data_IF_981391735435
#
_entry.id   IF_981391735435
#
_cell.length_a   1.000
_cell.length_b   1.000
_cell.length_c   1.000
_cell.angle_alpha   90.00
_cell.angle_beta   90.00
_cell.angle_gamma   90.00
#
_symmetry.space_group_name_H-M   'P 1'
#
loop_
_entity.id
_entity.type
_entity.pdbx_description
1 polymer ?
#
# COMPACT_ATOMS: atom_id res chain seq x y z
N UNK A 1 -61.01 8.78 6.87
CA UNK A 1 -61.64 8.30 5.82
C UNK A 1 -60.30 7.91 4.83
N UNK A 2 -59.52 6.35 5.60
CA UNK A 2 -59.47 5.18 4.43
C UNK A 2 -58.29 5.30 3.53
N UNK A 3 -57.03 5.13 3.26
CA UNK A 3 -57.16 3.10 3.81
C UNK A 3 -55.65 3.30 3.20
N UNK A 4 -54.98 2.70 3.85
CA UNK A 4 -53.77 1.55 3.67
C UNK A 4 -53.90 0.40 2.42
N UNK A 5 -52.32 -0.17 1.73
CA UNK A 5 -52.33 -1.49 2.02
C UNK A 5 -51.67 -2.06 2.50
N UNK A 6 -51.47 -2.94 2.81
CA UNK A 6 -50.65 -4.31 3.83
C UNK A 6 -50.56 -5.65 2.47
N UNK A 7 -49.35 -5.77 2.84
CA UNK A 7 -49.09 -7.44 2.69
C UNK A 7 -49.10 -8.14 1.33
N UNK A 8 -47.84 -8.58 0.68
CA UNK A 8 -48.17 -9.90 1.08
C UNK A 8 -46.25 -10.61 0.97
N UNK A 9 -46.05 -11.61 1.89
CA UNK A 9 -44.92 -12.46 1.79
C UNK A 9 -45.23 -13.56 0.79
N UNK A 10 -44.40 -14.33 -0.09
CA UNK A 10 -44.15 -15.60 -0.23
C UNK A 10 -42.85 -16.23 -0.76
N UNK A 11 -42.61 -16.89 0.50
CA UNK A 11 -41.56 -18.24 0.17
C UNK A 11 -42.68 -19.67 0.70
N UNK A 12 -42.55 -20.58 -0.48
CA UNK A 12 -41.66 -21.27 0.48
C UNK A 12 -40.77 -22.81 -0.47
N UNK A 13 -39.98 -23.45 -0.43
CA UNK A 13 -39.61 -24.47 -0.24
C UNK A 13 -39.13 -25.07 -1.45
N UNK A 14 -37.91 -25.46 -1.47
CA UNK A 14 -37.78 -26.83 -2.73
C UNK A 14 -35.48 -27.32 -2.21
N UNK A 15 -36.34 -28.57 -1.75
CA UNK A 15 -34.43 -29.05 -1.10
C UNK A 15 -34.13 -29.76 -2.30
N UNK A 16 -32.63 -30.18 -2.22
CA UNK A 16 -32.41 -31.36 -2.79
C UNK A 16 -30.45 -31.56 -2.43
N UNK A 17 -30.49 -32.37 -1.77
CA UNK A 17 -29.27 -33.60 -1.20
C UNK A 17 -28.58 -33.86 -2.66
N UNK A 18 -27.46 -33.80 -2.58
CA UNK A 18 -26.47 -34.74 -3.31
C UNK A 18 -24.87 -34.12 -3.43
N UNK A 19 -23.73 -35.02 -2.82
CA UNK A 19 -23.49 -36.36 -2.57
C UNK A 19 -21.93 -36.68 -2.34
N UNK A 20 -21.65 -37.69 -1.49
CA UNK A 20 -20.46 -37.96 -1.35
C UNK A 20 -19.35 -38.35 -2.18
N UNK A 21 -17.89 -38.22 -2.99
CA UNK A 21 -17.18 -38.79 -3.28
C UNK A 21 -15.94 -38.87 -2.72
N UNK A 22 -15.18 -39.20 -1.84
CA UNK A 22 -13.93 -39.55 -1.62
C UNK A 22 -12.98 -39.62 -2.80
N UNK A 23 -11.95 -39.69 -3.09
CA UNK A 23 -11.22 -40.44 -3.84
C UNK A 23 -9.67 -39.66 -3.59
N UNK A 24 -8.40 -39.83 -3.14
CA UNK A 24 -7.68 -41.31 -3.19
C UNK A 24 -6.98 -41.35 -3.93
N UNK A 25 -5.57 -40.75 -3.48
CA UNK A 25 -4.01 -40.86 -3.71
C UNK A 25 -3.62 -41.12 -5.57
N UNK A 26 -2.72 -40.86 -5.78
CA UNK A 26 -1.67 -40.90 -6.35
C UNK A 26 -0.59 -39.57 -6.36
N UNK A 27 0.81 -39.17 -7.03
CA UNK A 27 1.84 -40.53 -6.56
C UNK A 27 2.89 -39.21 -6.64
N UNK A 28 4.01 -39.64 -5.67
CA UNK A 28 4.98 -39.09 -5.52
C UNK A 28 6.57 -39.16 -6.30
N UNK A 29 7.04 -38.53 -6.35
CA UNK A 29 8.52 -38.86 -7.12
C UNK A 29 9.03 -38.10 -8.42
N UNK A 30 9.82 -37.46 -8.43
CA UNK A 30 11.02 -37.15 -9.07
C UNK A 30 12.40 -35.93 -8.34
N UNK A 31 12.85 -36.11 -7.56
CA UNK A 31 14.34 -35.81 -7.95
C UNK A 31 15.29 -36.71 -7.91
N UNK A 32 15.99 -36.38 -8.74
CA UNK A 32 17.46 -36.13 -8.99
C UNK A 32 18.31 -36.73 -10.27
N UNK A 33 19.45 -36.11 -9.77
CA UNK A 33 20.81 -35.76 -11.27
C UNK A 33 20.75 -34.60 -12.16
N UNK A 34 21.46 -34.30 -12.86
CA UNK A 34 23.10 -34.10 -12.38
C UNK A 34 23.97 -32.88 -12.67
N UNK A 35 24.89 -32.25 -12.08
CA UNK A 35 25.77 -31.96 -12.43
C UNK A 35 26.35 -32.11 -14.06
N UNK A 36 26.49 -31.26 -14.55
CA UNK A 36 28.03 -30.92 -16.05
C UNK A 36 28.40 -29.72 -16.20
N UNK A 37 29.57 -28.98 -15.59
CA UNK A 37 30.39 -28.10 -16.05
C UNK A 37 30.79 -28.65 -17.62
N UNK A 38 31.26 -27.74 -18.47
CA UNK A 38 31.60 -27.42 -19.65
C UNK A 38 31.78 -26.16 -20.32
N UNK A 39 33.17 -25.57 -20.01
CA UNK A 39 33.45 -24.91 -20.97
C UNK A 39 33.55 -25.03 -22.36
N UNK A 40 33.42 -23.74 -22.91
CA UNK A 40 33.35 -24.03 -24.61
C UNK A 40 34.11 -22.34 -24.91
N UNK A 41 34.98 -22.56 -25.24
CA UNK A 41 36.37 -21.49 -25.52
C UNK A 41 35.10 -20.71 -27.20
N UNK A 42 35.46 -19.62 -27.25
CA UNK A 42 35.32 -18.95 -28.53
C UNK A 42 36.27 -18.61 -28.62
N UNK A 43 37.06 -19.03 -30.21
CA UNK A 43 38.05 -18.95 -30.96
C UNK A 43 38.04 -16.91 -31.34
N UNK A 44 39.04 -16.68 -31.20
CA UNK A 44 39.17 -15.23 -31.89
C UNK A 44 40.19 -15.06 -33.11
N UNK A 45 39.56 -15.16 -34.13
CA UNK A 45 40.46 -14.58 -35.69
C UNK A 45 41.36 -13.49 -35.53
N UNK A 46 42.87 -13.27 -35.50
CA UNK A 46 43.50 -12.43 -35.09
C UNK A 46 43.46 -11.09 -36.27
N UNK A 47 44.22 -10.46 -35.82
CA UNK A 47 44.87 -9.40 -36.54
C UNK A 47 46.05 -8.58 -35.81
N UNK A 48 46.85 -8.80 -36.99
CA UNK A 48 48.71 -8.25 -36.26
C UNK A 48 48.58 -6.98 -36.21
N UNK A 49 49.20 -6.03 -35.03
CA UNK A 49 50.16 -5.38 -34.99
C UNK A 49 51.88 -5.19 -34.80
N UNK A 50 52.61 -4.53 -35.38
CA UNK A 50 54.15 -4.16 -35.62
C UNK A 50 54.19 -2.68 -35.35
N UNK A 51 55.25 -2.65 -33.99
CA UNK A 51 56.44 -2.16 -33.47
C UNK A 51 56.18 -0.83 -33.89
N UNK A 52 56.89 0.12 -32.97
CA UNK A 52 57.57 1.61 -33.50
C UNK A 52 56.95 2.97 -32.77
N UNK A 53 57.70 3.66 -32.02
CA UNK A 53 57.48 5.26 -31.02
C UNK A 53 57.80 6.13 -32.23
N UNK A 54 57.19 6.99 -31.87
CA UNK A 54 57.55 8.70 -31.39
C UNK A 54 56.04 9.66 -31.41
N UNK A 55 56.40 10.45 -30.58
CA UNK A 55 55.41 11.61 -30.12
C UNK A 55 55.26 12.73 -31.05
N UNK A 56 54.33 13.41 -30.50
CA UNK A 56 53.70 14.30 -29.76
C UNK A 56 52.27 15.35 -29.94
N UNK A 57 51.54 15.30 -29.63
CA UNK A 57 50.80 16.76 -29.61
C UNK A 57 49.53 16.73 -28.83
N UNK A 58 49.42 17.63 -27.72
CA UNK A 58 48.50 17.37 -26.64
C UNK A 58 47.30 18.44 -27.51
N UNK A 59 45.97 17.92 -26.92
CA UNK A 59 44.89 18.30 -27.09
C UNK A 59 43.51 17.84 -26.03
N UNK A 60 43.55 18.70 -24.77
CA UNK A 60 42.66 18.62 -23.72
C UNK A 60 40.99 18.40 -24.25
N UNK A 61 40.88 17.49 -23.74
CA UNK A 61 39.22 17.21 -23.48
C UNK A 61 39.42 16.69 -22.40
N UNK A 62 38.53 17.15 -21.41
CA UNK A 62 38.46 16.88 -19.40
C UNK A 62 37.17 15.65 -20.24
N UNK A 63 37.55 13.93 -20.11
CA UNK A 63 36.88 13.19 -19.69
C UNK A 63 36.28 13.90 -18.13
N UNK A 64 35.32 14.09 -17.87
CA UNK A 64 34.79 14.02 -16.38
C UNK A 64 34.42 12.77 -16.32
N UNK A 65 34.75 11.87 -15.65
CA UNK A 65 34.89 10.60 -15.59
C UNK A 65 33.57 10.36 -14.71
N UNK A 66 32.84 9.87 -14.98
CA UNK A 66 31.70 9.17 -14.09
C UNK A 66 31.59 8.14 -13.43
N UNK A 67 32.30 8.30 -11.94
CA UNK A 67 32.21 7.20 -11.28
C UNK A 67 31.36 6.19 -11.43
N UNK A 68 31.13 5.55 -11.87
CA UNK A 68 29.98 4.32 -12.22
C UNK A 68 30.28 3.56 -10.66
N UNK A 69 30.22 3.45 -9.74
CA UNK A 69 30.41 2.46 -8.37
C UNK A 69 29.25 2.05 -8.56
N UNK A 70 28.74 0.31 -8.82
CA UNK A 70 27.84 -0.28 -8.83
C UNK A 70 27.80 -0.79 -7.07
N UNK A 71 27.26 0.37 -6.81
CA UNK A 71 27.01 -0.25 -5.12
C UNK A 71 25.49 -1.27 -5.05
N UNK A 72 25.72 -2.57 -4.90
CA UNK A 72 24.94 -3.24 -4.57
C UNK A 72 24.27 -2.92 -2.79
N UNK A 73 22.65 -2.16 -3.50
CA UNK A 73 22.33 -2.13 -1.88
C UNK A 73 21.88 -3.54 -1.38
N UNK A 74 21.76 -3.70 -0.52
CA UNK A 74 20.97 -5.25 0.07
C UNK A 74 19.44 -4.33 0.91
N UNK A 75 18.95 -4.83 -0.14
CA UNK A 75 17.09 -4.02 0.34
C UNK A 75 16.55 -5.72 0.95
N UNK A 76 15.40 -5.39 1.13
CA UNK A 76 14.25 -6.64 1.49
C UNK A 76 13.82 -7.11 0.27
N UNK A 77 14.03 -8.70 0.41
CA UNK A 77 13.08 -9.36 -0.33
C UNK A 77 11.23 -9.12 -0.67
N UNK A 78 11.02 -8.11 -2.04
CA UNK A 78 9.99 -8.20 -2.38
C UNK A 78 9.31 -9.14 -3.18
N UNK A 79 7.74 -9.44 -2.37
CA UNK A 79 7.03 -10.63 -3.31
C UNK A 79 7.40 -10.58 -4.80
N UNK A 80 7.35 -11.46 -5.61
CA UNK A 80 7.02 -11.84 -6.80
C UNK A 80 6.26 -12.13 -7.85
N UNK A 81 5.75 -12.22 -8.84
CA UNK A 81 4.91 -12.52 -9.44
C UNK A 81 3.28 -11.59 -9.60
N UNK A 82 3.77 -10.29 -9.00
CA UNK A 82 2.16 -9.15 -8.29
C UNK A 82 1.92 -9.03 -9.69
N UNK A 83 2.04 -9.39 -11.11
CA UNK A 83 1.13 -9.54 -11.99
C UNK A 83 -0.14 -10.54 -11.72
N UNK A 84 0.23 -11.94 -11.00
CA UNK A 84 -0.86 -12.67 -10.82
C UNK A 84 -1.70 -12.48 -9.64
N UNK A 85 -3.10 -12.40 -10.12
CA UNK A 85 -4.12 -12.14 -9.55
C UNK A 85 -4.69 -12.75 -9.37
N UNK A 86 -5.44 -13.55 -8.17
CA UNK A 86 -5.72 -13.12 -6.99
C UNK A 86 -4.26 -13.50 -6.10
N UNK A 87 -3.47 -12.76 -5.58
CA UNK A 87 -2.07 -13.20 -4.76
C UNK A 87 -2.57 -14.09 -4.22
N UNK A 88 -1.11 -14.82 -3.50
CA UNK A 88 -1.31 -15.70 -2.55
C UNK A 88 -1.41 -15.41 -1.44
N UNK A 89 -1.75 -16.06 -0.03
CA UNK A 89 -2.02 -15.42 1.28
C UNK A 89 -0.72 -15.00 1.82
N UNK A 90 0.33 -15.50 1.06
CA UNK A 90 1.77 -15.05 1.15
C UNK A 90 2.47 -14.00 1.27
N UNK A 91 1.70 -13.79 -0.01
CA UNK A 91 2.09 -13.10 -0.71
C UNK A 91 1.30 -11.30 -0.27
N UNK A 92 0.11 -11.17 0.44
CA UNK A 92 -0.79 -10.61 0.85
C UNK A 92 0.06 -10.24 1.89
N UNK A 93 0.17 -11.23 2.82
CA UNK A 93 0.79 -11.21 4.44
C UNK A 93 2.35 -10.37 4.36
N UNK A 94 3.24 -10.59 3.31
CA UNK A 94 3.93 -10.00 2.96
C UNK A 94 3.50 -8.25 3.38
N UNK A 95 3.02 -7.81 2.64
CA UNK A 95 2.36 -6.52 2.70
C UNK A 95 1.62 -5.97 4.26
N UNK A 96 1.10 -7.13 4.52
CA UNK A 96 0.41 -6.78 6.11
C UNK A 96 1.20 -6.39 7.40
N UNK A 97 2.08 -7.80 6.94
CA UNK A 97 3.07 -7.17 8.12
C UNK A 97 4.24 -6.45 8.07
N UNK A 98 4.77 -5.72 6.70
CA UNK A 98 5.86 -4.89 6.36
C UNK A 98 4.68 -3.19 7.28
N UNK A 99 3.81 -3.11 6.43
CA UNK A 99 2.90 -2.13 7.12
C UNK A 99 2.64 -2.04 8.48
N UNK A 100 2.49 -2.68 9.23
CA UNK A 100 2.15 -3.22 10.56
C UNK A 100 3.04 -2.77 11.38
N UNK A 101 4.12 -3.82 11.08
CA UNK A 101 5.41 -3.26 11.89
C UNK A 101 5.65 -1.46 12.01
N UNK A 102 5.84 -0.71 10.78
CA UNK A 102 6.31 0.14 10.21
C UNK A 102 4.89 1.17 11.16
N UNK A 103 3.79 0.89 11.06
CA UNK A 103 3.06 1.53 11.99
C UNK A 103 2.99 1.56 13.63
N UNK A 104 3.50 0.12 14.04
CA UNK A 104 3.71 -0.48 15.73
C UNK A 104 5.03 0.50 15.78
N UNK A 105 6.21 0.16 14.93
CA UNK A 105 7.45 1.07 15.36
C UNK A 105 6.97 2.66 15.60
N UNK A 106 6.41 3.20 14.21
CA UNK A 106 6.10 4.65 14.20
C UNK A 106 4.99 5.36 16.06
N UNK A 107 4.05 4.42 16.30
CA UNK A 107 3.61 4.26 17.50
C UNK A 107 4.44 4.62 18.56
N UNK A 108 5.54 3.19 18.48
CA UNK A 108 6.58 3.41 19.63
C UNK A 108 7.15 4.39 19.71
N UNK A 109 8.01 4.83 18.99
CA UNK A 109 8.43 6.21 18.71
C UNK A 109 8.26 7.57 19.20
N UNK A 110 6.80 7.90 19.34
CA UNK A 110 6.09 8.40 19.54
C UNK A 110 6.63 10.07 18.91
N UNK A 111 7.39 10.02 18.01
CA UNK A 111 7.84 11.36 16.75
C UNK A 111 6.56 11.96 16.24
N UNK A 112 5.66 11.38 16.07
CA UNK A 112 4.37 11.28 15.52
C UNK A 112 3.08 11.12 15.70
N UNK A 113 2.29 11.72 15.74
CA UNK A 113 0.71 11.11 15.65
C UNK A 113 0.06 11.01 14.82
N UNK A 114 0.40 11.82 13.29
CA UNK A 114 -0.86 11.64 12.25
C UNK A 114 0.30 10.96 11.32
N UNK A 115 0.05 9.78 11.16
CA UNK A 115 0.67 8.80 10.35
C UNK A 115 -0.21 8.82 8.92
N UNK A 116 0.35 7.81 8.13
CA UNK A 116 0.37 7.90 6.56
C UNK A 116 0.66 6.77 6.33
N UNK A 117 -0.21 5.63 5.65
CA UNK A 117 0.27 4.25 5.10
C UNK A 117 -0.04 4.34 3.96
N UNK A 118 0.85 4.05 2.91
CA UNK A 118 0.45 3.85 1.41
C UNK A 118 0.57 2.64 0.44
N UNK A 119 -0.23 1.99 -0.07
CA UNK A 119 -0.54 0.47 0.13
C UNK A 119 -1.11 0.61 -1.61
N UNK A 120 0.05 0.54 -2.63
CA UNK A 120 -0.62 0.58 -3.98
C UNK A 120 -0.53 -0.79 -4.83
N UNK A 121 -0.38 -2.32 -4.41
CA UNK A 121 -0.03 -3.41 -4.83
C UNK A 121 -1.28 -3.63 -5.91
N UNK A 122 -1.65 -4.41 -6.49
CA UNK A 122 -2.62 -4.53 -7.59
C UNK A 122 -4.30 -5.17 -6.96
N UNK A 123 -4.15 -5.87 -5.97
CA UNK A 123 -5.69 -5.87 -4.89
C UNK A 123 -5.91 -4.90 -4.22
N UNK A 124 -5.29 -3.97 -4.18
CA UNK A 124 -5.27 -3.04 -3.17
C UNK A 124 -5.38 -1.38 -3.91
N UNK A 125 -5.45 -1.30 -5.20
CA UNK A 125 -5.38 -0.51 -6.05
C UNK A 125 -6.71 -0.07 -6.76
N UNK A 126 -7.54 0.87 -6.10
CA UNK A 126 -9.04 1.00 -6.53
C UNK A 126 -9.44 1.58 -8.04
N UNK A 127 -7.78 2.50 -8.55
CA UNK A 127 -8.07 2.77 -9.79
C UNK A 127 -8.23 1.40 -10.36
N UNK A 128 -7.83 0.40 -10.22
CA UNK A 128 -7.03 -0.81 -11.53
C UNK A 128 -8.21 -1.38 -10.94
N UNK A 129 -8.67 -2.56 -12.17
CA UNK A 129 -9.92 -3.28 -12.84
C UNK A 129 -9.88 -4.31 -11.37
N UNK A 130 -8.60 -4.34 -10.73
CA UNK A 130 -8.68 -5.74 -9.69
C UNK A 130 -8.62 -6.17 -7.92
N UNK A 131 -9.46 -4.02 -7.98
CA UNK A 131 -9.47 -3.96 -6.05
C UNK A 131 -10.31 -4.90 -5.61
N UNK A 132 -9.22 -5.26 -4.36
CA UNK A 132 -10.15 -6.98 -3.42
C UNK A 132 -10.34 -5.99 -2.12
N UNK A 133 -11.35 -5.61 -1.78
CA UNK A 133 -12.03 -5.17 -0.21
C UNK A 133 -11.82 -6.03 0.50
N UNK A 134 -11.60 -7.76 0.23
CA UNK A 134 -11.01 -8.35 1.49
C UNK A 134 -9.69 -7.87 1.72
N UNK A 135 -8.99 -8.19 0.70
CA UNK A 135 -7.35 -7.81 0.71
C UNK A 135 -7.29 -6.36 1.69
N UNK A 136 -8.27 -5.57 1.54
CA UNK A 136 -7.93 -4.22 2.36
C UNK A 136 -8.39 -3.85 4.15
N UNK A 137 -9.37 -5.23 3.89
CA UNK A 137 -10.10 -5.76 5.21
C UNK A 137 -9.28 -6.61 6.01
N UNK A 138 -8.24 -7.45 5.58
CA UNK A 138 -7.47 -8.17 6.40
C UNK A 138 -6.37 -7.26 6.46
N UNK A 139 -6.12 -6.79 5.56
CA UNK A 139 -4.85 -5.55 6.35
C UNK A 139 -5.20 -4.85 7.40
N UNK A 140 -6.43 -4.09 7.51
CA UNK A 140 -7.10 -3.59 8.48
C UNK A 140 -7.21 -4.39 9.53
N UNK A 141 -7.84 -5.46 9.96
CA UNK A 141 -7.35 -6.44 10.57
C UNK A 141 -6.19 -6.77 11.58
N UNK A 142 -5.22 -7.15 10.61
CA UNK A 142 -4.00 -7.36 10.94
C UNK A 142 -3.43 -6.26 11.65
N UNK A 143 -3.13 -4.86 11.41
CA UNK A 143 -3.05 -3.86 12.33
C UNK A 143 -3.60 -3.27 13.19
N UNK A 144 -5.18 -3.76 13.38
CA UNK A 144 -5.75 -3.17 13.95
C UNK A 144 -5.81 -4.11 15.42
N UNK A 145 -5.53 -5.82 14.98
CA UNK A 145 -5.21 -6.53 16.10
C UNK A 145 -4.09 -6.49 16.79
N UNK A 146 -3.05 -6.12 16.31
CA UNK A 146 -1.54 -5.79 17.16
C UNK A 146 -1.61 -4.37 17.58
N UNK A 147 -2.28 -3.42 17.20
CA UNK A 147 -2.75 -2.19 18.10
C UNK A 147 -3.59 -2.34 19.51
N UNK A 148 -4.58 -3.11 19.21
CA UNK A 148 -5.25 -3.79 20.67
C UNK A 148 -4.70 -4.12 21.14
N UNK A 149 -3.37 -4.73 20.95
CA UNK A 149 -1.98 -5.82 21.79
C UNK A 149 -1.54 -5.26 22.31
N UNK A 150 -0.82 -3.48 22.20
CA UNK A 150 -0.28 -2.38 22.39
C UNK A 150 -0.39 -2.02 23.66
N UNK A 151 0.26 -1.90 25.08
CA UNK A 151 0.27 -1.50 25.98
C UNK A 151 -0.47 0.02 25.70
N UNK A 152 -1.36 0.66 26.28
CA UNK A 152 -1.51 2.47 26.67
C UNK A 152 -0.74 2.56 26.90
N UNK A 153 -0.03 3.81 26.56
CA UNK A 153 0.93 5.15 26.75
C UNK A 153 0.64 6.01 28.08
N UNK A 154 -0.73 6.39 28.25
CA UNK A 154 -1.39 6.81 29.13
C UNK A 154 -1.02 6.50 30.71
N UNK A 155 -0.43 5.19 31.13
CA UNK A 155 0.03 4.99 32.59
C UNK A 155 -1.19 4.29 32.78
N UNK A 156 -2.38 4.30 32.59
CA UNK A 156 -3.62 3.82 33.07
C UNK A 156 -3.40 2.51 32.91
N UNK A 157 -2.64 1.61 32.19
CA UNK A 157 -2.46 0.37 32.65
C UNK A 157 -3.67 -0.19 31.18
N UNK A 158 -2.99 -1.67 30.73
CA UNK A 158 -4.29 -2.05 30.03
C UNK A 158 -3.56 -1.88 28.57
N UNK A 159 -4.63 -2.75 27.78
CA UNK A 159 -4.20 -2.56 26.04
C UNK A 159 -4.92 -1.52 25.53
N UNK A 160 -4.58 -1.21 24.46
CA UNK A 160 -5.26 0.25 23.44
C UNK A 160 -6.53 -0.44 22.42
N UNK A 161 -7.27 0.69 23.01
CA UNK A 161 -8.70 0.80 22.19
C UNK A 161 -8.27 1.21 20.53
N UNK A 162 -9.03 0.74 19.89
CA UNK A 162 -8.97 0.80 18.06
C UNK A 162 -10.02 1.20 17.98
N UNK A 163 -10.11 2.40 17.22
CA UNK A 163 -11.04 3.48 16.48
C UNK A 163 -11.14 2.93 14.98
N UNK A 164 -11.61 2.33 14.22
CA UNK A 164 -12.24 1.92 13.23
C UNK A 164 -13.01 2.88 11.95
N UNK A 165 -12.32 4.01 11.70
CA UNK A 165 -13.17 4.99 10.81
C UNK A 165 -13.54 4.81 9.79
N UNK A 166 -14.58 4.28 8.86
CA UNK A 166 -14.67 4.39 7.49
C UNK A 166 -15.67 5.78 7.14
N UNK A 167 -15.33 6.33 5.93
CA UNK A 167 -16.23 7.50 5.29
C UNK A 167 -17.30 7.42 5.83
N UNK A 168 -18.39 8.33 6.14
CA UNK A 168 -19.92 8.23 6.34
C UNK A 168 -20.24 8.88 5.09
N UNK A 169 -21.75 9.03 4.75
CA UNK A 169 -22.14 9.61 3.39
C UNK A 169 -22.37 11.09 4.03
N UNK A 170 -21.10 12.15 2.84
CA UNK A 170 -21.30 13.58 2.78
C UNK A 170 -21.87 14.38 1.82
N UNK A 171 -22.43 15.62 2.08
CA UNK A 171 -23.11 16.13 1.03
C UNK A 171 -24.75 16.13 2.05
N UNK A 172 -25.20 17.21 1.10
CA UNK A 172 -26.63 17.78 1.69
C UNK A 172 -27.77 17.29 1.09
N UNK A 173 -29.27 16.71 1.18
CA UNK A 173 -30.36 16.57 -0.14
C UNK A 173 -29.63 15.95 -0.80
N UNK A 174 -29.94 16.35 -2.12
CA UNK A 174 -29.87 15.22 -3.42
C UNK A 174 -28.57 14.73 -3.84
N UNK A 175 -27.69 15.86 -3.32
CA UNK A 175 -26.18 15.63 -3.43
C UNK A 175 -25.48 15.06 -2.17
N UNK A 176 -26.13 13.95 -1.43
CA UNK A 176 -25.93 13.00 -0.57
C UNK A 176 -25.07 12.02 -1.19
N UNK A 177 -23.85 11.49 -1.06
CA UNK A 177 -23.11 10.81 -1.33
C UNK A 177 -22.20 9.67 -0.66
N UNK A 178 -21.77 8.56 -0.69
CA UNK A 178 -20.93 8.25 0.03
C UNK A 178 -19.68 7.14 -1.32
N UNK A 179 -18.44 7.44 -2.02
CA UNK A 179 -17.92 7.12 -2.67
C UNK A 179 -17.88 5.45 -2.86
N UNK A 180 -18.42 5.05 -3.91
CA UNK A 180 -18.36 3.72 -4.29
C UNK A 180 -17.82 2.83 -3.96
N UNK A 181 -16.47 2.81 -3.85
CA UNK A 181 -15.26 2.20 -3.38
C UNK A 181 -15.38 1.71 -1.92
N UNK A 182 -16.25 2.77 -1.48
CA UNK A 182 -16.56 2.47 0.16
C UNK A 182 -17.96 1.76 0.82
N UNK A 183 -18.71 1.53 -0.52
CA UNK A 183 -19.71 1.07 -0.48
C UNK A 183 -20.11 0.16 0.19
N UNK A 184 -20.25 -0.59 1.50
CA UNK A 184 -20.13 -1.75 2.34
C UNK A 184 -18.98 -1.80 2.90
N UNK A 185 -17.88 -0.98 2.80
CA UNK A 185 -17.29 -1.62 3.70
C UNK A 185 -16.86 -1.61 5.27
N UNK A 186 -18.03 0.01 5.51
CA UNK A 186 -18.56 -0.21 7.06
C UNK A 186 -19.38 -1.20 7.24
N UNK A 187 -20.53 -1.68 6.79
CA UNK A 187 -21.05 -3.08 7.04
C UNK A 187 -20.41 -4.40 6.90
N UNK A 188 -18.90 -4.45 6.23
CA UNK A 188 -18.05 -5.46 6.58
C UNK A 188 -17.49 -5.66 7.60
N UNK A 189 -16.74 -4.19 8.01
CA UNK A 189 -16.25 -4.13 9.60
C UNK A 189 -17.31 -4.55 10.60
N UNK A 190 -18.37 -4.52 10.33
CA UNK A 190 -19.42 -4.40 11.53
C UNK A 190 -19.52 -6.35 11.80
N UNK A 191 -19.29 -6.57 10.48
CA UNK A 191 -19.50 -8.06 10.39
C UNK A 191 -18.36 -9.04 10.29
N UNK A 192 -16.97 -8.17 10.64
CA UNK A 192 -15.62 -9.10 10.89
C UNK A 192 -15.80 -8.95 12.53
N UNK A 193 -15.40 -10.58 12.09
CA UNK A 193 -15.15 -11.63 13.41
C UNK A 193 -13.71 -11.42 14.02
N UNK A 194 -13.71 -10.58 15.66
CA UNK A 194 -12.08 -10.44 16.12
C UNK A 194 -11.96 -11.69 17.11
N UNK A 195 -10.74 -11.57 17.43
CA UNK A 195 -10.28 -12.63 18.01
C UNK A 195 -10.42 -11.86 19.66
N UNK A 196 -11.00 -12.95 20.58
CA UNK A 196 -11.53 -12.88 21.93
C UNK A 196 -10.56 -11.82 22.83
N UNK A 197 -9.49 -11.96 22.58
CA UNK A 197 -8.62 -10.99 23.49
C UNK A 197 -8.69 -9.60 22.86
N UNK A 198 -9.26 -9.39 21.48
CA UNK A 198 -9.13 -7.86 21.32
C UNK A 198 -10.54 -7.33 20.87
N UNK A 199 -11.50 -8.12 21.06
CA UNK A 199 -13.15 -7.49 20.72
C UNK A 199 -13.54 -6.45 21.19
N UNK A 200 -13.67 -6.20 22.61
CA UNK A 200 -13.96 -5.41 23.15
C UNK A 200 -13.20 -4.10 23.13
N UNK A 201 -11.76 -3.96 22.83
CA UNK A 201 -11.14 -2.72 22.24
C UNK A 201 -11.06 -2.40 21.03
N UNK A 202 -12.07 -3.23 20.01
CA UNK A 202 -11.81 -2.66 18.60
C UNK A 202 -13.61 -2.22 18.51
N UNK A 203 -13.52 -0.99 18.05
CA UNK A 203 -14.71 0.18 17.52
C UNK A 203 -14.46 0.69 16.05
N UNK A 204 -16.09 0.77 15.87
CA UNK A 204 -15.85 1.28 14.53
C UNK A 204 -17.31 2.54 14.43
N UNK A 205 -16.96 3.63 12.82
CA UNK A 205 -17.80 4.21 13.30
C UNK A 205 -17.51 5.21 11.96
N UNK A 206 -18.26 6.14 12.05
CA UNK A 206 -18.00 7.13 10.71
C UNK A 206 -16.51 8.34 10.73
N UNK A 207 -15.91 8.85 9.46
CA UNK A 207 -15.02 9.77 10.18
C UNK A 207 -15.77 11.10 10.42
N UNK A 208 -15.51 11.71 11.79
CA UNK A 208 -16.16 12.86 11.91
C UNK A 208 -16.40 12.73 13.75
N UNK A 209 -16.46 13.78 14.33
CA UNK A 209 -16.13 14.02 15.45
C UNK A 209 -17.69 13.40 16.62
N UNK A 210 -18.87 13.19 15.87
CA UNK A 210 -19.63 12.02 16.49
C UNK A 210 -19.76 11.04 17.16
N UNK A 211 -18.97 10.19 15.97
CA UNK A 211 -18.06 8.82 16.33
C UNK A 211 -16.99 8.85 17.09
N UNK A 212 -16.49 10.25 17.63
CA UNK A 212 -14.22 9.95 18.27
C UNK A 212 -14.88 9.84 19.29
N UNK A 213 -14.52 8.82 20.29
CA UNK A 213 -14.85 8.76 22.18
C UNK A 213 -13.04 9.34 22.85
N UNK A 214 -13.93 9.57 23.52
CA UNK A 214 -12.32 9.95 24.74
C UNK A 214 -11.34 8.75 25.31
N UNK A 215 -12.53 7.89 24.99
CA UNK A 215 -11.52 6.19 25.76
C UNK A 215 -10.83 5.78 24.68
N UNK A 216 -11.22 5.96 23.37
CA UNK A 216 -10.11 5.57 22.10
C UNK A 216 -9.06 5.82 21.97
N UNK A 217 -7.40 5.27 21.76
CA UNK A 217 -5.91 5.50 22.04
C UNK A 217 -5.59 5.80 20.74
N UNK A 218 -6.63 5.05 19.78
CA UNK A 218 -5.96 4.80 18.27
C UNK A 218 -6.72 4.89 17.48
N UNK A 219 -6.55 5.70 15.95
CA UNK A 219 -7.41 6.07 15.33
C UNK A 219 -7.24 4.88 13.25
N UNK A 220 -7.60 4.69 13.07
CA UNK A 220 -7.42 4.38 11.85
C UNK A 220 -8.40 4.36 10.84
N UNK A 221 -8.13 5.94 9.90
CA UNK A 221 -8.92 6.25 8.98
C UNK A 221 -8.41 5.06 7.79
N UNK A 222 -9.81 5.01 7.35
CA UNK A 222 -9.96 4.03 5.97
C UNK A 222 -9.82 4.28 4.83
N UNK A 223 -9.24 4.68 4.12
CA UNK A 223 -9.63 4.81 2.57
C UNK A 223 -10.15 6.26 2.58
N UNK A 224 -9.89 7.50 3.37
CA UNK A 224 -10.88 8.71 3.15
C UNK A 224 -10.87 9.24 1.78
N UNK A 225 -11.31 9.44 1.18
CA UNK A 225 -12.11 10.69 -0.15
C UNK A 225 -13.05 11.52 -0.11
N UNK A 226 -12.13 12.59 -0.75
CA UNK A 226 -13.17 13.57 -1.65
C UNK A 226 -14.34 13.08 -2.15
N UNK A 227 -15.54 13.67 -2.07
CA UNK A 227 -16.81 13.49 -3.32
C UNK A 227 -16.75 14.93 -4.26
N UNK A 228 -17.07 14.45 -5.53
CA UNK A 228 -17.53 15.67 -6.77
C UNK A 228 -18.04 16.77 -5.50
N UNK A 229 -17.88 17.68 -5.38
CA UNK A 229 -18.76 19.07 -4.59
C UNK A 229 -18.26 18.99 -3.08
N UNK A 230 -17.89 17.62 -2.81
CA UNK A 230 -17.87 17.99 -0.54
C UNK A 230 -16.19 16.91 -0.73
N UNK A 231 -15.12 17.96 0.84
CA UNK A 231 -14.61 17.12 0.78
C UNK A 231 -14.55 16.96 1.91
N UNK A 232 -13.96 15.71 2.37
CA UNK A 232 -13.68 14.75 3.29
C UNK A 232 -13.00 15.63 4.88
N UNK A 233 -12.01 16.49 4.65
CA UNK A 233 -11.48 17.13 5.36
C UNK A 233 -11.75 18.25 6.63
N UNK A 234 -13.30 18.47 6.45
CA UNK A 234 -13.41 19.25 7.49
C UNK A 234 -14.07 18.06 8.74
N UNK A 235 -14.43 16.96 8.16
CA UNK A 235 -14.82 15.81 8.94
C UNK A 235 -13.52 14.96 10.11
N UNK A 236 -12.65 15.24 9.14
CA UNK A 236 -11.51 15.12 9.72
C UNK A 236 -10.55 16.05 10.89
N UNK A 237 -10.97 16.99 10.07
CA UNK A 237 -9.93 18.47 11.27
C UNK A 237 -11.33 18.00 12.34
N UNK A 238 -12.27 18.13 12.35
CA UNK A 238 -13.04 17.69 13.70
C UNK A 238 -12.78 16.80 14.86
N UNK A 239 -12.45 15.21 14.05
CA UNK A 239 -12.01 14.24 14.78
C UNK A 239 -10.67 14.22 14.98
N UNK A 240 -9.82 15.11 14.59
CA UNK A 240 -8.31 15.32 15.05
C UNK A 240 -8.51 15.99 15.91
N UNK A 241 -9.50 17.23 15.80
CA UNK A 241 -9.56 17.85 17.28
C UNK A 241 -9.90 17.14 18.57
N UNK A 242 -10.85 16.49 18.31
CA UNK A 242 -11.04 15.16 19.34
C UNK A 242 -10.37 14.41 19.93
N UNK A 243 -9.36 13.35 19.26
CA UNK A 243 -7.99 12.85 18.90
C UNK A 243 -7.28 13.44 19.97
N UNK A 244 -7.09 15.05 19.47
CA UNK A 244 -6.06 15.34 20.21
C UNK A 244 -4.26 14.69 19.82
N UNK A 245 -3.75 14.62 20.72
CA UNK A 245 -2.39 13.85 20.47
C UNK A 245 -2.70 12.25 20.17
N UNK A 246 -3.61 11.52 20.41
CA UNK A 246 -3.61 10.14 20.36
C UNK A 246 -3.28 9.68 18.91
N UNK A 247 -2.87 9.18 18.47
CA UNK A 247 -2.08 8.45 16.57
C UNK A 247 -3.40 8.28 16.38
N UNK A 248 -3.48 8.86 14.89
CA UNK A 248 -4.12 9.01 13.85
C UNK A 248 -3.55 8.05 12.53
N UNK A 249 -4.27 7.29 12.08
CA UNK A 249 -3.43 6.80 10.65
C UNK A 249 -4.11 6.37 10.13
N UNK A 250 -4.01 7.29 8.50
CA UNK A 250 -4.84 7.24 7.26
C UNK A 250 -4.41 6.38 6.32
N UNK A 251 -4.94 5.16 6.46
CA UNK A 251 -4.93 4.22 4.95
C UNK A 251 -5.16 4.55 3.94
N UNK A 252 -4.51 4.53 2.57
CA UNK A 252 -4.56 4.49 1.61
C UNK A 252 -5.56 5.60 1.16
N UNK A 253 -5.59 6.90 1.75
CA UNK A 253 -6.16 8.31 1.50
C UNK A 253 -5.98 8.67 0.01
N UNK A 254 -7.32 9.18 -0.39
CA UNK A 254 -7.27 9.57 -1.54
C UNK A 254 -7.73 11.30 -1.81
N UNK A 255 -7.62 12.08 -1.05
CA UNK A 255 -7.85 13.54 -0.61
C UNK A 255 -6.90 14.46 -1.73
N UNK A 256 -6.93 14.14 -3.05
CA UNK A 256 -6.80 14.76 -4.05
C UNK A 256 -7.91 15.12 -4.50
N UNK A 257 -7.57 16.10 -5.67
CA UNK A 257 -8.94 16.82 -6.49
C UNK A 257 -10.18 15.45 -7.07
N UNK A 258 -11.26 15.56 -7.19
CA UNK A 258 -11.91 15.09 -8.21
C UNK A 258 -12.51 15.62 -8.52
N UNK A 259 -12.26 15.39 -10.50
CA UNK A 259 -12.98 16.22 -11.09
C UNK A 259 -14.48 16.15 -11.29
N UNK A 260 -15.12 16.93 -11.50
CA UNK A 260 -16.56 17.09 -11.21
C UNK A 260 -16.91 17.01 -13.11
N UNK A 261 -18.19 16.27 -13.31
CA UNK A 261 -18.30 15.70 -14.79
C UNK A 261 -18.67 17.11 -15.79
N UNK A 262 -18.08 17.94 -15.50
CA UNK A 262 -17.80 19.31 -15.90
C UNK A 262 -17.12 20.04 -16.52
N UNK A 263 -15.47 18.84 -15.90
CA UNK A 263 -14.23 19.87 -15.78
C UNK A 263 -14.22 20.82 -15.25
N UNK A 264 -14.98 21.56 -14.35
CA UNK A 264 -14.42 22.33 -13.51
C UNK A 264 -13.76 21.84 -12.12
N UNK A 265 -12.86 22.43 -12.28
CA UNK A 265 -12.05 21.91 -10.44
C UNK A 265 -12.22 23.29 -9.73
N UNK A 266 -12.36 22.83 -8.30
CA UNK A 266 -13.23 23.41 -7.30
C UNK A 266 -11.63 23.77 -7.04
N UNK A 267 -11.10 25.11 -7.01
CA UNK A 267 -10.08 25.99 -7.31
C UNK A 267 -9.94 26.01 -5.51
N UNK A 268 -10.94 26.34 -5.09
CA UNK A 268 -10.89 26.89 -3.77
C UNK A 268 -10.84 25.98 -2.63
N UNK A 269 -10.02 26.64 -1.83
CA UNK A 269 -8.96 25.12 -0.91
C UNK A 269 -8.46 24.13 -1.11
N UNK A 270 -8.08 23.97 -2.56
CA UNK A 270 -7.14 23.40 -3.04
C UNK A 270 -5.76 23.32 -2.18
N UNK A 271 -5.28 24.76 -2.01
CA UNK A 271 -3.91 24.74 -1.14
C UNK A 271 -4.08 24.02 0.28
N UNK A 272 -5.25 24.45 0.79
CA UNK A 272 -5.78 23.80 2.13
C UNK A 272 -5.57 22.26 2.56
N UNK A 273 -6.18 21.85 1.27
CA UNK A 273 -6.26 20.49 0.77
C UNK A 273 -4.68 20.22 0.85
N UNK A 274 -4.29 20.50 -0.54
CA UNK A 274 -2.71 19.71 -0.21
C UNK A 274 -1.65 19.78 1.06
N UNK A 275 -1.99 20.87 1.89
CA UNK A 275 -1.26 21.37 2.66
C UNK A 275 -1.62 20.22 3.85
N UNK A 276 -2.80 19.74 4.51
CA UNK A 276 -3.42 18.81 5.24
C UNK A 276 -3.54 17.51 4.81
N UNK A 277 -3.03 17.50 3.32
CA UNK A 277 -2.65 16.34 3.10
C UNK A 277 -1.00 15.85 3.16
N UNK A 278 -0.09 16.86 3.16
CA UNK A 278 1.02 16.69 3.61
C UNK A 278 1.58 16.84 4.98
N UNK A 279 0.77 17.03 5.58
CA UNK A 279 1.41 17.59 6.96
C UNK A 279 0.89 15.89 7.74
N UNK A 280 0.24 14.91 7.13
CA UNK A 280 0.71 13.75 7.71
C UNK A 280 2.03 13.28 7.34
N UNK A 281 2.76 12.60 8.15
CA UNK A 281 3.89 11.55 7.95
C UNK A 281 3.62 10.43 7.12
N UNK A 282 4.68 10.06 5.83
CA UNK A 282 4.33 9.15 4.85
C UNK A 282 5.21 8.21 5.85
N UNK A 283 4.59 7.28 6.88
CA UNK A 283 5.55 5.97 7.53
C UNK A 283 5.27 4.89 6.52
N UNK A 284 4.77 4.54 6.04
CA UNK A 284 4.90 3.23 4.86
C UNK A 284 4.27 3.71 3.50
N UNK A 285 5.04 3.61 2.77
CA UNK A 285 4.88 4.10 1.16
C UNK A 285 5.11 1.97 0.61
N UNK A 286 4.20 1.60 -0.38
CA UNK A 286 4.64 0.67 -1.50
C UNK A 286 3.56 0.79 -2.76
N UNK A 287 4.16 1.38 -4.01
CA UNK A 287 3.49 1.14 -4.95
C UNK A 287 4.30 0.40 -6.26
N UNK A 288 3.58 -0.10 -7.08
CA UNK A 288 4.30 -0.43 -8.35
C UNK A 288 4.86 0.43 -9.22
N UNK A 289 6.06 0.27 -9.76
CA UNK A 289 6.24 1.40 -11.13
C UNK A 289 5.70 0.24 -12.65
N UNK A 290 4.77 1.07 -13.42
CA UNK A 290 4.69 0.63 -14.60
C UNK A 290 4.56 1.76 -15.35
N UNK A 291 4.25 1.46 -16.80
CA UNK A 291 4.18 2.46 -18.10
C UNK A 291 2.63 2.87 -18.13
N UNK A 292 2.01 3.86 -17.54
CA UNK A 292 1.06 4.62 -17.48
C UNK A 292 0.35 4.85 -19.24
N UNK A 293 -0.75 4.79 -19.54
CA UNK A 293 -1.58 4.51 -18.79
C UNK A 293 -1.87 2.76 -18.15
N UNK A 294 -0.93 2.02 -18.63
CA UNK A 294 -1.61 0.41 -18.27
C UNK A 294 -0.95 0.37 -16.80
N UNK A 295 -1.51 -0.55 -16.25
CA UNK A 295 -0.64 -1.71 -15.27
C UNK A 295 0.30 -2.49 -15.07
N UNK A 296 0.56 -2.71 -16.38
CA UNK A 296 1.34 -3.75 -16.91
C UNK A 296 2.12 -3.57 -17.92
N UNK A 297 3.57 -3.39 -18.25
CA UNK A 297 4.22 -4.92 -17.69
C UNK A 297 5.10 -3.94 -16.44
N UNK A 298 5.09 -4.71 -15.34
CA UNK A 298 5.45 -4.14 -14.02
C UNK A 298 7.07 -3.76 -13.97
N UNK A 299 7.88 -2.54 -14.19
CA UNK A 299 9.16 -2.07 -14.50
C UNK A 299 9.82 -2.21 -12.95
N UNK A 300 9.38 -1.98 -11.68
CA UNK A 300 10.00 -2.07 -10.23
C UNK A 300 9.29 -1.68 -9.71
N UNK A 301 9.08 -1.19 -8.37
CA UNK A 301 8.41 -0.78 -7.32
C UNK A 301 9.45 -0.23 -6.57
N UNK A 302 8.35 1.06 -5.45
CA UNK A 302 9.07 2.15 -4.88
C UNK A 302 8.57 1.83 -3.39
N UNK A 303 9.39 1.43 -2.40
CA UNK A 303 9.18 1.17 -1.12
C UNK A 303 9.52 2.40 0.09
N UNK A 304 9.12 2.75 1.34
CA UNK A 304 9.59 3.20 2.16
C UNK A 304 8.92 1.89 3.51
N UNK A 305 9.76 2.15 4.59
CA UNK A 305 9.00 1.22 5.39
C UNK A 305 9.34 2.55 6.56
N UNK A 306 8.96 3.03 7.72
CA UNK A 306 9.16 3.36 9.05
C UNK A 306 10.71 2.32 9.80
N UNK A 307 11.68 3.22 10.45
CA UNK A 307 13.02 2.90 11.03
C UNK A 307 12.54 4.62 11.93
N UNK A 308 13.24 3.56 13.39
CA UNK A 308 12.72 4.51 14.41
C UNK A 308 13.79 5.22 14.96
N UNK A 309 15.32 5.02 13.95
CA UNK A 309 16.38 6.06 13.17
C UNK A 309 15.82 6.76 12.03
N UNK A 310 15.68 8.32 12.32
CA UNK A 310 15.39 9.15 11.66
C UNK A 310 16.17 9.07 9.90
N UNK A 311 17.20 8.79 10.43
CA UNK A 311 18.41 8.99 9.61
C UNK A 311 18.47 7.52 8.40
N UNK A 312 17.70 6.93 8.93
CA UNK A 312 17.18 5.72 8.25
C UNK A 312 16.13 5.48 7.51
N UNK A 313 15.39 6.56 7.82
CA UNK A 313 13.69 6.86 6.94
C UNK A 313 14.28 6.94 5.54
N UNK A 314 14.58 6.16 4.84
CA UNK A 314 14.47 6.21 3.30
C UNK A 314 13.64 5.01 2.37
N UNK A 315 14.00 6.06 1.08
CA UNK A 315 12.70 5.79 -0.16
C UNK A 315 13.90 4.78 -0.79
N UNK A 316 13.24 3.51 -0.76
CA UNK A 316 13.90 2.16 -2.00
C UNK A 316 13.22 2.25 -3.30
N UNK A 317 13.94 2.19 -3.73
CA UNK A 317 13.87 1.92 -5.88
C UNK A 317 14.32 0.49 -6.49
N UNK A 318 13.31 -0.10 -6.55
CA UNK A 318 13.59 -1.51 -7.06
C UNK A 318 13.06 -1.58 -8.20
N UNK A 319 14.41 -2.38 -8.85
CA UNK A 319 14.40 -2.70 -10.54
C UNK A 319 13.63 -4.30 -9.96
N UNK A 320 12.38 -4.48 -11.21
CA UNK A 320 12.28 -5.83 -11.49
C UNK A 320 12.91 -6.36 -12.62
N UNK A 321 13.11 -7.56 -12.63
CA UNK A 321 14.33 -8.42 -13.31
C UNK A 321 13.76 -9.70 -13.35
N UNK A 322 13.95 -10.80 -14.42
CA UNK A 322 13.27 -12.17 -14.46
C UNK A 322 11.84 -12.31 -15.08
N UNK A 323 11.66 -13.09 -14.95
CA UNK A 323 10.25 -12.90 -15.77
C UNK A 323 9.55 -14.29 -14.84
N UNK A 324 8.78 -14.78 -15.27
CA UNK A 324 8.31 -16.04 -13.89
C UNK A 324 8.73 -16.64 -13.10
N UNK A 325 9.04 -17.59 -13.06
CA UNK A 325 10.32 -18.60 -11.84
C UNK A 325 11.18 -17.33 -11.15
N UNK A 326 11.83 -16.82 -12.45
CA UNK A 326 13.34 -16.10 -12.31
C UNK A 326 13.14 -14.65 -11.89
N UNK A 327 12.01 -14.31 -11.44
CA UNK A 327 11.56 -13.01 -11.48
C UNK A 327 11.91 -12.41 -9.83
N UNK A 328 12.65 -11.77 -10.03
CA UNK A 328 13.44 -10.82 -8.50
C UNK A 328 13.53 -9.55 -8.49
N UNK A 329 13.11 -8.83 -7.58
CA UNK A 329 13.27 -7.32 -7.26
C UNK A 329 14.72 -7.10 -6.59
N UNK A 330 15.39 -5.90 -7.15
CA UNK A 330 16.84 -5.63 -6.35
C UNK A 330 16.66 -4.26 -6.48
N UNK A 331 16.98 -3.99 -5.20
CA UNK A 331 17.44 -2.73 -5.19
C UNK A 331 18.51 -2.00 -5.73
N UNK A 332 18.05 -0.74 -6.13
CA UNK A 332 18.79 0.15 -7.16
C UNK A 332 19.27 0.87 -6.60
N UNK A 333 18.45 1.98 -5.85
CA UNK A 333 19.13 3.37 -5.50
C UNK A 333 18.17 3.56 -3.80
N UNK A 334 18.73 4.30 -2.85
CA UNK A 334 18.19 4.65 -1.83
C UNK A 334 18.02 6.20 -1.20
N UNK A 335 17.05 6.74 -1.30
CA UNK A 335 16.68 8.39 -1.63
C UNK A 335 16.12 8.10 -0.17
N UNK A 336 16.76 9.89 0.87
CA UNK A 336 15.68 10.28 1.86
C UNK A 336 14.72 11.09 1.33
N UNK A 337 14.41 10.99 0.43
CA UNK A 337 13.11 11.97 0.39
C UNK A 337 12.17 10.95 -1.02
N UNK A 338 11.21 10.94 -1.06
CA UNK A 338 10.22 10.59 -2.57
C UNK A 338 10.94 11.08 -4.22
N UNK A 339 11.43 10.23 -4.34
CA UNK A 339 12.25 10.33 -5.73
C UNK A 339 11.02 10.81 -6.72
N UNK A 340 11.65 11.83 -7.55
CA UNK A 340 10.54 11.95 -8.08
C UNK A 340 10.47 11.12 -9.75
N UNK A 341 9.68 11.39 -10.88
CA UNK A 341 9.46 10.39 -11.75
C UNK A 341 10.59 10.43 -12.58
N UNK A 342 11.33 11.87 -13.23
CA UNK A 342 12.53 11.66 -13.85
C UNK A 342 14.09 10.89 -13.31
N UNK A 343 14.20 10.74 -12.13
CA UNK A 343 15.16 10.54 -11.35
C UNK A 343 14.85 8.82 -11.33
N UNK A 344 13.34 8.29 -10.81
CA UNK A 344 12.75 6.90 -10.81
C UNK A 344 13.36 6.25 -12.21
N UNK A 345 13.28 7.17 -13.54
CA UNK A 345 13.28 6.72 -14.62
C UNK A 345 14.37 6.46 -15.04
N UNK A 346 15.39 7.86 -14.64
CA UNK A 346 16.94 7.63 -14.91
C UNK A 346 17.29 5.90 -14.35
N UNK A 347 16.98 6.08 -12.88
CA UNK A 347 17.43 4.63 -12.51
C UNK A 347 17.12 3.22 -13.21
N UNK A 348 15.65 3.01 -13.17
CA UNK A 348 15.17 2.03 -14.01
C UNK A 348 15.68 1.73 -15.55
N UNK A 349 15.77 3.13 -16.35
CA UNK A 349 16.21 2.75 -17.66
C UNK A 349 17.51 2.99 -18.16
N UNK A 350 18.01 4.23 -17.74
CA UNK A 350 19.34 5.19 -18.00
C UNK A 350 20.37 4.16 -17.43
N UNK A 351 20.63 2.93 -16.57
CA UNK A 351 21.40 2.27 -16.73
C UNK A 351 21.54 0.91 -17.07
N UNK A 352 22.26 0.84 -17.99
CA UNK A 352 22.30 -0.23 -19.15
C UNK A 352 23.52 -1.27 -18.89
#
# INVERSE_FOLDING_TARGET
>A
MSTKPTFAKTTPNGARRAGVANDGQKLARLCARSSSFSSSQSKCRGKRCTSGTCCTKASSSSKDEASSTNVRYEGIALPTLLNNIPHTREIRRFFYDDATESVLRAIKDDRNVRMKVFTEFPEMNVEGDVFRAGTLLEMVRTMATELARMERKDGSGGKQRVKLCVQGSMGTGVFQGLPLALSGISRLIDLMDWEEDVAERISNGAIGKDHAKDDEDVFILICPQNIVGYSILPYMEEMMEVAGNRPMILLNPKLGDIQSAGNVMSIRGRQGRMEFANSWEEIYHFRLLYRKPFFFPIYGALRKSYSSAEEDDTWELYKRFGKMDDEYYQLMEVYKKEPNPDQMTKVIWGKR
#
